data_IF_319013154555
#
_entry.id   IF_319013154555
#
_cell.length_a   1.000
_cell.length_b   1.000
_cell.length_c   1.000
_cell.angle_alpha   90.00
_cell.angle_beta   90.00
_cell.angle_gamma   90.00
#
_symmetry.space_group_name_H-M   'P 1'
#
loop_
_entity.id
_entity.type
_entity.pdbx_description
1 polymer ?
#
# COMPACT_ATOMS: atom_id res chain seq x y z
N UNK A 1 -2.91 -22.13 8.29
CA UNK A 1 -2.06 -21.40 8.25
C UNK A 1 -1.59 -20.13 7.45
N UNK A 2 -2.13 -20.41 6.62
CA UNK A 2 -2.04 -19.21 4.87
C UNK A 2 -2.19 -17.91 5.37
N UNK A 3 -3.24 -17.64 6.58
CA UNK A 3 -3.78 -16.05 6.59
C UNK A 3 -2.68 -15.21 7.33
N UNK A 4 -1.35 -16.11 7.90
CA UNK A 4 -0.42 -15.07 8.78
C UNK A 4 0.67 -14.84 7.39
N UNK A 5 0.57 -15.19 6.47
CA UNK A 5 1.79 -14.84 5.65
C UNK A 5 1.43 -14.05 4.85
N UNK A 6 -0.19 -13.03 4.52
CA UNK A 6 -0.59 -12.46 4.15
C UNK A 6 -0.20 -10.63 4.19
N UNK A 7 -0.15 -10.66 5.92
CA UNK A 7 0.65 -9.64 5.93
C UNK A 7 2.45 -8.86 6.16
N UNK A 8 2.95 -9.94 6.32
CA UNK A 8 4.61 -10.00 6.18
C UNK A 8 5.10 -10.46 4.37
N UNK A 9 3.82 -10.47 3.90
CA UNK A 9 4.59 -10.57 2.22
C UNK A 9 5.21 -9.20 1.44
N UNK A 10 6.57 -8.44 1.94
CA UNK A 10 6.72 -7.74 1.92
C UNK A 10 6.70 -7.56 0.03
N UNK A 11 7.12 -8.58 -0.55
CA UNK A 11 7.09 -8.38 -1.99
C UNK A 11 5.45 -7.80 -2.77
N UNK A 12 4.50 -8.56 -2.00
CA UNK A 12 3.06 -8.17 -2.40
C UNK A 12 2.79 -6.75 -1.86
N UNK A 13 3.09 -6.18 -0.45
CA UNK A 13 2.48 -5.01 -0.19
C UNK A 13 3.76 -3.94 -0.95
N UNK A 14 5.44 -4.41 -1.34
CA UNK A 14 6.11 -3.26 -1.93
C UNK A 14 5.64 -3.03 -3.13
N UNK A 15 5.16 -4.53 -4.32
CA UNK A 15 4.59 -4.26 -5.72
C UNK A 15 3.36 -3.54 -5.63
N UNK A 16 2.30 -3.29 -4.71
CA UNK A 16 1.03 -2.50 -4.14
C UNK A 16 1.50 -1.02 -4.03
N UNK A 17 2.75 -0.70 -3.21
CA UNK A 17 2.85 0.37 -3.17
C UNK A 17 3.72 1.03 -4.37
N UNK A 18 5.03 0.38 -5.18
CA UNK A 18 5.83 0.90 -6.92
C UNK A 18 4.96 0.53 -7.92
N UNK A 19 3.25 0.47 -7.75
CA UNK A 19 2.42 0.73 -8.25
C UNK A 19 1.66 1.91 -8.24
N UNK A 20 1.60 2.93 -6.88
CA UNK A 20 1.17 4.10 -6.82
C UNK A 20 1.30 5.72 -6.34
N UNK A 21 2.70 5.80 -6.36
CA UNK A 21 3.22 5.61 -6.39
C UNK A 21 4.30 4.89 -7.57
N UNK A 22 4.59 5.75 -8.27
CA UNK A 22 5.36 5.74 -10.05
C UNK A 22 5.77 7.10 -10.19
N UNK A 23 5.36 8.12 -9.95
CA UNK A 23 5.78 9.28 -10.80
C UNK A 23 7.18 9.67 -9.31
N UNK A 24 8.28 10.10 -9.88
CA UNK A 24 9.39 10.25 -9.10
C UNK A 24 9.25 11.58 -8.12
N UNK A 25 8.50 12.42 -8.20
CA UNK A 25 8.62 13.56 -7.54
C UNK A 25 7.35 13.26 -6.75
N UNK A 26 6.46 12.60 -6.80
CA UNK A 26 5.73 11.70 -5.53
C UNK A 26 6.55 10.95 -4.63
N UNK A 27 7.45 10.08 -5.34
CA UNK A 27 8.19 9.22 -4.41
C UNK A 27 9.07 9.95 -3.94
N UNK A 28 9.85 10.86 -4.21
CA UNK A 28 10.17 12.67 -3.45
C UNK A 28 9.79 12.95 -2.07
N UNK A 29 8.31 13.20 -2.66
CA UNK A 29 7.68 13.84 -1.84
C UNK A 29 7.59 13.01 -0.29
N UNK A 30 7.04 11.63 -0.86
CA UNK A 30 6.72 10.65 0.01
C UNK A 30 8.19 10.50 1.12
N UNK A 31 9.58 10.39 0.41
CA UNK A 31 11.03 10.36 1.21
C UNK A 31 10.96 11.21 2.09
N UNK A 32 10.45 12.73 1.66
CA UNK A 32 10.87 13.96 2.34
C UNK A 32 9.87 14.06 3.69
N UNK A 33 8.48 13.84 3.38
CA UNK A 33 7.53 14.08 4.69
C UNK A 33 7.00 13.01 5.25
N UNK A 34 7.10 11.51 4.83
CA UNK A 34 6.70 10.30 5.58
C UNK A 34 6.79 10.67 7.38
N UNK A 35 8.63 10.50 6.91
CA UNK A 35 9.38 10.47 8.44
C UNK A 35 9.15 11.99 9.70
N UNK A 36 9.10 12.75 8.92
CA UNK A 36 8.50 14.07 9.77
C UNK A 36 7.04 14.16 10.18
N UNK A 37 5.85 13.38 9.26
CA UNK A 37 4.80 12.76 9.76
C UNK A 37 4.87 11.71 10.61
N UNK A 38 5.84 10.07 11.24
CA UNK A 38 6.11 10.03 12.53
C UNK A 38 6.48 10.95 13.56
N UNK A 39 7.51 11.46 13.43
CA UNK A 39 8.26 12.51 14.77
C UNK A 39 6.79 13.11 15.27
N UNK A 40 6.66 14.56 14.01
CA UNK A 40 5.29 15.24 15.01
C UNK A 40 4.15 14.24 15.17
N UNK A 41 3.63 13.23 14.98
CA UNK A 41 2.37 12.41 15.36
C UNK A 41 3.13 11.50 16.95
N UNK A 42 4.71 11.64 17.32
CA UNK A 42 4.93 11.17 18.64
C UNK A 42 5.09 12.26 19.17
N UNK A 43 5.65 13.44 18.68
CA UNK A 43 5.54 15.00 19.10
C UNK A 43 4.41 15.37 20.00
N UNK A 44 3.33 15.24 19.09
CA UNK A 44 1.92 15.34 19.40
C UNK A 44 1.28 14.48 20.64
N UNK A 45 1.74 13.14 20.46
CA UNK A 45 1.34 11.85 21.39
C UNK A 45 2.35 12.24 23.19
N UNK A 46 3.48 12.84 22.79
CA UNK A 46 3.96 13.03 23.97
C UNK A 46 3.72 13.32 25.33
N UNK A 47 2.76 14.43 24.83
CA UNK A 47 1.13 14.71 25.73
C UNK A 47 0.47 13.39 26.47
N UNK A 48 0.39 12.27 25.82
CA UNK A 48 -0.44 11.81 26.56
C UNK A 48 0.07 10.94 27.53
N UNK A 49 -0.86 10.87 28.96
CA UNK A 49 -0.33 10.06 30.16
C UNK A 49 0.12 8.66 29.89
N UNK A 50 1.53 8.63 30.59
CA UNK A 50 2.15 7.22 30.80
C UNK A 50 1.39 6.20 31.15
N UNK A 51 1.86 5.26 30.20
CA UNK A 51 1.17 4.00 30.59
C UNK A 51 1.53 2.84 31.83
N UNK A 52 2.84 3.20 32.17
CA UNK A 52 3.70 2.43 32.85
C UNK A 52 5.09 3.52 33.40
N UNK A 53 5.06 3.05 34.87
CA UNK A 53 5.90 4.31 35.72
C UNK A 53 7.16 2.88 35.91
N UNK A 54 8.39 3.11 35.00
CA UNK A 54 9.51 2.31 35.47
C UNK A 54 9.84 2.33 37.07
N UNK A 55 9.59 3.12 37.61
CA UNK A 55 10.00 3.38 39.60
C UNK A 55 9.18 2.05 39.80
N UNK A 56 7.80 1.75 39.34
CA UNK A 56 7.16 0.35 40.15
C UNK A 56 7.92 -0.96 39.54
N UNK A 57 8.87 -0.78 38.74
CA UNK A 57 9.76 -2.37 38.59
C UNK A 57 11.29 -2.21 38.96
N UNK A 58 11.17 -0.97 39.84
CA UNK A 58 12.43 -0.82 40.51
C UNK A 58 13.48 -0.28 39.49
N UNK A 59 13.27 0.23 38.30
CA UNK A 59 14.10 1.48 37.55
C UNK A 59 14.38 2.45 38.03
N UNK A 60 15.68 2.94 38.06
CA UNK A 60 16.11 4.46 38.50
C UNK A 60 16.17 5.38 37.24
N UNK A 61 15.03 6.23 38.02
CA UNK A 61 14.63 7.83 37.08
C UNK A 61 15.93 8.09 35.97
N UNK A 62 17.14 8.13 36.05
CA UNK A 62 17.70 7.91 35.14
C UNK A 62 18.01 7.27 33.55
N UNK A 63 16.89 6.15 33.64
CA UNK A 63 16.97 5.25 32.59
C UNK A 63 15.50 5.78 31.98
N UNK A 64 15.03 7.02 32.38
CA UNK A 64 14.11 7.83 31.72
C UNK A 64 14.67 9.38 31.37
N UNK A 65 16.13 9.21 31.55
CA UNK A 65 16.53 10.53 31.23
C UNK A 65 15.86 11.29 31.72
N UNK A 66 15.60 11.41 33.23
CA UNK A 66 14.77 12.15 34.59
C UNK A 66 13.99 12.70 34.13
N UNK A 67 13.19 11.64 33.57
CA UNK A 67 11.96 11.51 33.15
C UNK A 67 11.02 12.42 31.38
N UNK A 68 12.35 12.60 31.02
CA UNK A 68 11.79 12.89 29.63
C UNK A 68 11.71 11.86 28.63
N UNK A 69 11.42 10.43 28.43
CA UNK A 69 11.02 9.48 27.95
C UNK A 69 10.11 8.87 28.56
N UNK A 70 8.98 9.30 28.22
CA UNK A 70 7.83 8.69 28.91
C UNK A 70 7.03 7.76 27.90
N UNK A 71 6.62 6.65 29.45
CA UNK A 71 6.18 4.89 28.49
C UNK A 71 5.16 5.49 28.34
N UNK A 72 4.36 6.41 27.11
CA UNK A 72 2.72 6.89 26.82
C UNK A 72 2.38 6.23 25.59
N UNK A 73 1.00 6.12 25.13
CA UNK A 73 1.22 6.02 23.87
C UNK A 73 2.00 5.38 22.79
N UNK A 74 2.93 7.22 22.69
CA UNK A 74 4.39 7.22 21.63
C UNK A 74 5.19 5.85 21.87
N UNK A 75 5.45 5.35 23.13
CA UNK A 75 6.05 4.35 23.63
C UNK A 75 5.66 2.97 22.61
N UNK A 76 4.37 2.94 23.14
CA UNK A 76 3.67 2.18 22.10
C UNK A 76 3.92 1.35 21.02
N UNK A 77 3.06 2.65 20.59
CA UNK A 77 3.05 3.14 19.13
C UNK A 77 4.64 2.49 18.36
N UNK A 78 5.64 3.56 18.93
CA UNK A 78 7.12 3.05 18.12
C UNK A 78 7.40 1.61 18.65
N UNK A 79 7.41 0.97 19.36
CA UNK A 79 7.55 -0.63 19.64
C UNK A 79 6.58 -1.56 18.72
N UNK A 80 5.53 -0.77 18.76
CA UNK A 80 4.55 -1.60 18.09
C UNK A 80 5.23 -2.05 15.94
N UNK A 81 5.20 -0.55 15.60
CA UNK A 81 6.23 -0.21 14.37
C UNK A 81 8.14 -0.99 14.30
N UNK A 82 8.52 -0.83 14.82
CA UNK A 82 10.24 -1.38 14.88
C UNK A 82 9.81 -2.82 15.45
N UNK A 83 8.88 -3.18 16.15
CA UNK A 83 8.82 -4.76 16.26
C UNK A 83 8.14 -5.63 15.16
N UNK A 84 7.18 -4.80 14.13
CA UNK A 84 6.77 -4.99 12.65
C UNK A 84 7.47 -4.84 11.81
N UNK A 85 8.27 -3.90 11.68
CA UNK A 85 9.24 -3.85 10.50
C UNK A 85 10.44 -4.89 10.64
N UNK A 86 10.91 -5.34 11.70
CA UNK A 86 12.03 -6.16 11.94
C UNK A 86 11.03 -8.19 11.58
N UNK A 87 9.08 -7.81 11.55
CA UNK A 87 8.66 -8.71 11.04
C UNK A 87 8.83 -8.43 9.76
N UNK A 88 9.00 -7.22 8.83
CA UNK A 88 9.06 -7.70 7.39
C UNK A 88 10.57 -7.85 6.75
N UNK A 89 11.38 -7.36 7.23
CA UNK A 89 12.91 -8.17 7.16
C UNK A 89 13.73 -7.42 7.98
N UNK A 90 14.49 -8.42 8.63
CA UNK A 90 15.45 -8.28 9.69
C UNK A 90 16.77 -7.27 9.61
N UNK A 91 17.49 -6.91 8.92
CA UNK A 91 18.31 -6.07 8.37
C UNK A 91 17.33 -4.40 7.88
N UNK A 92 16.80 -4.34 6.99
CA UNK A 92 16.06 -3.04 7.14
C UNK A 92 15.35 -2.61 7.95
N UNK A 93 14.60 -3.70 8.75
CA UNK A 93 13.51 -3.57 9.73
C UNK A 93 14.20 -3.19 11.04
N UNK A 94 15.40 -3.46 11.37
CA UNK A 94 16.12 -3.12 12.46
C UNK A 94 16.73 -1.32 12.13
N UNK A 95 16.76 -1.45 10.66
CA UNK A 95 17.25 -0.16 10.52
C UNK A 95 15.69 0.86 10.96
N UNK A 96 15.03 0.38 10.57
CA UNK A 96 13.50 1.09 10.89
C UNK A 96 13.04 1.44 12.12
N UNK A 97 13.61 0.18 13.03
CA UNK A 97 13.26 0.11 14.58
C UNK A 97 14.18 1.41 14.75
N UNK A 98 15.56 1.20 14.76
CA UNK A 98 16.38 2.47 14.88
C UNK A 98 16.06 3.72 14.93
N UNK A 99 15.14 3.96 14.02
CA UNK A 99 14.81 5.95 13.36
C UNK A 99 12.94 5.23 13.98
N UNK A 100 12.63 5.03 13.89
CA UNK A 100 11.21 4.72 15.35
C UNK A 100 11.58 4.89 16.48
N UNK A 101 12.78 4.76 16.83
CA UNK A 101 13.11 5.05 18.64
C UNK A 101 13.96 6.20 18.71
N UNK A 102 14.47 6.53 17.20
CA UNK A 102 15.39 8.39 17.50
C UNK A 102 14.19 9.33 17.05
N UNK A 103 13.08 8.67 16.48
CA UNK A 103 11.93 9.69 16.41
C UNK A 103 11.40 9.99 18.02
N UNK A 104 11.03 8.68 18.41
CA UNK A 104 10.34 8.83 19.68
C UNK A 104 11.00 9.42 20.86
N UNK A 105 12.53 9.35 20.79
CA UNK A 105 13.46 10.00 21.87
C UNK A 105 13.47 11.39 21.60
N UNK A 106 13.56 11.66 20.15
CA UNK A 106 13.93 12.78 20.01
C UNK A 106 13.15 13.82 19.89
N UNK A 107 11.45 13.18 19.97
CA UNK A 107 10.63 13.94 19.99
C UNK A 107 9.83 14.27 21.26
N UNK A 108 10.29 13.22 22.10
CA UNK A 108 10.49 13.79 23.71
C UNK A 108 11.20 14.57 24.09
N UNK A 109 12.45 14.86 23.94
CA UNK A 109 12.94 15.91 24.09
C UNK A 109 12.71 17.65 23.66
N UNK A 110 12.39 17.10 22.40
CA UNK A 110 11.66 18.42 22.14
C UNK A 110 10.55 18.43 22.59
N UNK A 111 9.85 17.90 22.91
CA UNK A 111 8.77 18.16 23.26
C UNK A 111 8.60 19.41 25.19
N UNK A 112 9.61 18.26 25.74
CA UNK A 112 10.17 18.86 27.12
C UNK A 112 10.65 20.40 26.96
N UNK A 113 11.33 20.44 25.43
CA UNK A 113 11.99 21.57 25.59
C UNK A 113 11.41 23.04 24.75
N UNK A 114 10.37 22.54 24.35
CA UNK A 114 9.52 23.62 23.68
C UNK A 114 8.08 23.83 24.92
N UNK A 115 7.91 22.55 25.61
CA UNK A 115 6.75 22.53 26.70
C UNK A 115 5.18 22.75 25.50
N UNK A 116 4.39 21.74 26.55
CA UNK A 116 3.18 20.95 25.48
C UNK A 116 2.14 22.34 25.02
N UNK A 117 2.03 23.40 24.87
CA UNK A 117 1.56 24.13 24.24
C UNK A 117 2.02 24.54 22.52
N UNK A 118 3.46 24.87 22.99
CA UNK A 118 4.50 24.99 21.62
C UNK A 118 4.46 23.41 20.70
N UNK A 119 5.09 22.83 21.53
CA UNK A 119 5.08 21.43 21.34
C UNK A 119 3.60 21.12 20.16
N UNK A 120 2.52 20.62 20.88
CA UNK A 120 1.24 20.68 20.19
C UNK A 120 1.09 21.68 18.84
N UNK A 121 1.22 22.85 18.81
CA UNK A 121 1.13 24.29 17.59
C UNK A 121 2.33 23.49 16.82
N UNK A 122 3.50 23.07 17.14
CA UNK A 122 4.55 22.90 16.05
C UNK A 122 4.02 21.45 15.64
N UNK A 123 3.81 20.09 16.39
CA UNK A 123 3.72 19.13 15.74
C UNK A 123 1.97 19.02 15.02
N UNK A 124 1.60 20.11 15.28
CA UNK A 124 -0.24 20.06 14.18
C UNK A 124 0.61 20.39 13.01
N UNK A 125 1.32 21.73 12.98
CA UNK A 125 1.39 22.35 11.77
C UNK A 125 2.40 21.70 10.89
N UNK A 126 3.03 20.52 11.22
CA UNK A 126 3.93 20.14 10.74
C UNK A 126 2.99 18.92 10.13
N UNK A 127 1.97 18.31 10.68
CA UNK A 127 1.67 17.30 10.12
C UNK A 127 0.50 18.08 9.28
N UNK A 128 0.06 19.05 9.40
CA UNK A 128 -0.81 19.69 8.25
C UNK A 128 0.34 19.86 6.87
N UNK A 129 1.00 20.73 7.04
CA UNK A 129 1.84 20.54 6.07
C UNK A 129 2.51 19.52 5.49
N UNK A 130 3.15 18.44 6.22
CA UNK A 130 3.24 16.78 5.76
C UNK A 130 2.23 16.32 4.78
N UNK A 131 0.86 16.49 5.27
CA UNK A 131 -0.29 16.04 4.49
C UNK A 131 -0.45 16.55 3.58
N UNK A 132 -0.54 17.39 3.50
CA UNK A 132 -0.84 18.49 2.18
C UNK A 132 0.40 18.40 1.32
N UNK A 133 1.71 18.13 1.75
CA UNK A 133 2.34 17.19 0.49
C UNK A 133 2.22 15.92 0.04
N UNK A 134 1.81 15.08 0.99
CA UNK A 134 1.25 13.79 0.56
C UNK A 134 0.41 14.03 -1.01
N UNK A 135 -0.80 14.72 0.07
CA UNK A 135 -2.14 14.59 -1.09
C UNK A 135 -1.72 15.82 -2.19
N UNK A 136 -0.85 16.66 -2.47
CA UNK A 136 -0.45 16.83 -3.64
C UNK A 136 0.26 16.04 -4.41
N UNK A 137 1.14 14.96 -4.33
CA UNK A 137 2.13 14.08 -4.32
C UNK A 137 0.87 13.15 -5.15
N UNK A 138 -0.43 12.35 -4.23
CA UNK A 138 -1.20 11.46 -4.91
C UNK A 138 -1.96 13.00 -6.48
N UNK A 139 -2.62 13.39 -5.71
CA UNK A 139 -3.85 14.40 -6.50
C UNK A 139 -2.99 15.26 -7.87
N UNK A 140 -1.30 15.54 -7.86
CA UNK A 140 -0.81 15.92 -9.49
C UNK A 140 -0.41 15.51 -9.67
N UNK A 141 0.80 15.15 -9.35
CA UNK A 141 1.77 13.77 -9.99
C UNK A 141 1.62 12.67 -10.27
N UNK A 142 0.43 11.87 -9.55
CA UNK A 142 0.61 10.35 -9.84
C UNK A 142 -1.05 10.52 -10.62
N UNK A 143 -1.68 11.49 -10.44
CA UNK A 143 -3.32 11.82 -10.58
C UNK A 143 -4.37 11.15 -10.29
N UNK A 144 -4.36 10.51 -9.04
CA UNK A 144 -4.78 9.47 -8.60
C UNK A 144 -5.45 9.38 -7.24
N UNK A 145 -6.45 8.92 -6.54
CA UNK A 145 -6.49 9.02 -4.72
C UNK A 145 -5.36 8.28 -4.20
N UNK A 146 -5.23 8.46 -2.96
CA UNK A 146 -4.12 7.94 -2.46
C UNK A 146 -4.86 6.84 -1.58
N UNK A 147 -3.96 5.32 -1.62
CA UNK A 147 -4.01 4.44 -1.16
C UNK A 147 -4.89 4.22 0.51
N UNK A 148 -4.63 5.20 1.20
CA UNK A 148 -5.13 5.62 2.13
C UNK A 148 -6.68 5.20 2.44
N UNK A 149 -7.58 5.62 1.47
CA UNK A 149 -8.79 4.98 1.06
C UNK A 149 -8.79 3.70 1.05
N UNK A 150 -8.24 3.45 0.75
CA UNK A 150 -8.28 1.36 -0.31
C UNK A 150 -7.84 0.68 0.83
N UNK A 151 -6.83 0.84 2.00
CA UNK A 151 -6.65 0.10 3.28
C UNK A 151 -5.53 1.19 4.27
N UNK A 152 -6.91 1.52 5.16
CA UNK A 152 -6.14 2.79 5.96
C UNK A 152 -5.31 2.13 6.70
N UNK A 153 -5.06 1.06 7.29
CA UNK A 153 -4.31 0.52 8.13
C UNK A 153 -3.01 0.37 7.60
N UNK A 154 -3.19 -0.89 6.62
CA UNK A 154 -2.06 -1.24 5.92
C UNK A 154 -0.83 -0.07 5.47
N UNK A 155 -1.90 1.19 4.74
CA UNK A 155 -1.21 2.41 4.47
C UNK A 155 -0.04 2.71 5.13
N UNK A 156 -0.64 3.42 6.41
CA UNK A 156 -0.37 3.99 7.36
C UNK A 156 1.19 3.12 8.12
N UNK A 157 0.64 1.97 8.23
CA UNK A 157 1.85 1.61 9.05
C UNK A 157 3.06 0.42 7.90
N UNK A 158 2.63 0.88 6.46
CA UNK A 158 3.71 0.54 5.91
C UNK A 158 4.68 1.29 5.45
N UNK A 159 4.11 2.66 5.06
CA UNK A 159 4.57 4.25 4.01
C UNK A 159 6.10 4.02 4.77
N UNK A 160 5.96 4.42 6.01
CA UNK A 160 7.55 4.50 6.50
C UNK A 160 9.07 3.42 6.47
N UNK A 161 8.16 2.57 6.53
CA UNK A 161 9.19 1.20 6.08
C UNK A 161 9.72 1.17 4.07
N UNK A 162 7.95 1.59 3.49
CA UNK A 162 8.53 1.24 2.00
C UNK A 162 9.67 2.87 1.53
N UNK A 163 9.42 4.09 2.59
CA UNK A 163 9.86 4.96 2.45
C UNK A 163 11.35 4.62 2.21
N UNK A 164 11.69 4.39 3.10
CA UNK A 164 13.22 3.87 4.07
C UNK A 164 13.62 2.42 3.10
N UNK A 165 12.85 1.63 2.54
CA UNK A 165 13.46 0.16 1.52
C UNK A 165 13.84 0.93 -0.08
N UNK A 166 12.79 1.94 -0.67
CA UNK A 166 13.27 2.92 -1.29
C UNK A 166 14.38 3.57 -1.47
N UNK A 167 14.80 4.08 -0.53
CA UNK A 167 16.12 5.08 -0.07
C UNK A 167 17.06 3.68 0.06
N UNK A 168 16.85 2.88 0.58
CA UNK A 168 17.91 1.99 0.81
C UNK A 168 18.06 1.09 -0.65
N UNK A 169 17.42 1.08 -1.74
CA UNK A 169 17.51 0.44 -2.77
C UNK A 169 18.19 1.40 -3.73
N UNK A 170 17.65 2.33 -3.72
CA UNK A 170 17.80 3.75 -4.49
C UNK A 170 19.58 4.03 -4.76
N UNK A 171 19.72 4.29 -3.22
CA UNK A 171 20.85 4.78 -3.08
C UNK A 171 22.04 3.64 -2.49
N UNK A 172 21.91 2.46 -2.04
CA UNK A 172 22.71 1.23 -1.48
C UNK A 172 22.99 0.25 -1.89
N UNK A 173 21.87 0.09 -2.99
CA UNK A 173 21.59 -1.35 -3.88
C UNK A 173 21.05 -2.53 -3.21
N UNK A 174 20.35 -2.14 -2.06
CA UNK A 174 20.29 -2.76 -0.84
C UNK A 174 18.65 -3.99 -1.25
N UNK A 175 18.93 -4.65 -1.91
CA UNK A 175 18.03 -6.03 -1.71
C UNK A 175 17.90 -7.04 -0.54
N UNK A 176 16.12 -7.36 0.24
CA UNK A 176 16.04 -7.91 1.52
C UNK A 176 17.00 -9.49 0.95
N UNK A 177 16.79 -9.98 -0.03
CA UNK A 177 16.85 -11.42 -0.22
C UNK A 177 17.22 -10.83 -2.24
N UNK A 178 18.38 -11.87 -2.31
CA UNK A 178 18.64 -12.01 -3.99
C UNK A 178 17.32 -12.09 -5.12
N UNK A 179 16.98 -10.96 -5.43
CA UNK A 179 16.50 -11.22 -6.97
C UNK A 179 14.81 -10.28 -6.40
N UNK A 180 15.08 -9.66 -5.14
CA UNK A 180 13.98 -9.28 -5.06
C UNK A 180 13.25 -8.13 -5.81
N UNK A 181 13.88 -7.26 -5.58
CA UNK A 181 13.84 -6.18 -6.69
C UNK A 181 12.69 -6.76 -8.24
N UNK A 182 13.84 -7.78 -8.67
CA UNK A 182 13.36 -8.24 -9.84
C UNK A 182 11.94 -8.94 -9.93
N UNK A 183 11.50 -9.60 -7.96
CA UNK A 183 10.31 -9.90 -8.16
C UNK A 183 9.18 -8.70 -7.98
N UNK A 184 9.72 -8.18 -7.40
CA UNK A 184 8.99 -6.23 -7.33
C UNK A 184 8.83 -6.13 -8.59
N UNK A 185 9.35 -5.90 -9.39
CA UNK A 185 9.12 -5.06 -10.59
C UNK A 185 8.21 -5.84 -11.33
N UNK A 186 8.26 -7.57 -11.06
CA UNK A 186 7.41 -7.97 -12.56
C UNK A 186 6.32 -8.36 -12.03
N UNK A 187 6.25 -7.92 -10.53
CA UNK A 187 4.26 -7.73 -9.72
C UNK A 187 4.02 -6.44 -9.99
N UNK A 188 4.92 -5.36 -9.59
CA UNK A 188 4.34 -4.20 -10.49
C UNK A 188 3.45 -3.95 -12.13
N UNK A 189 4.35 -4.60 -13.44
CA UNK A 189 4.60 -4.86 -14.02
C UNK A 189 2.80 -5.31 -14.61
N UNK A 190 2.80 -6.80 -14.15
CA UNK A 190 1.67 -7.49 -13.96
C UNK A 190 0.25 -6.81 -13.21
N UNK A 191 0.22 -5.92 -12.38
CA UNK A 191 -0.69 -5.01 -12.24
C UNK A 191 -0.98 -4.24 -12.57
N UNK A 192 0.22 -2.88 -13.47
CA UNK A 192 -0.15 -2.26 -14.47
C UNK A 192 -0.53 -2.78 -15.87
N UNK A 193 -0.24 -3.74 -15.87
CA UNK A 193 -1.07 -4.51 -17.17
C UNK A 193 -2.76 -5.17 -16.41
N UNK A 194 -3.07 -5.62 -15.62
CA UNK A 194 -4.33 -5.97 -15.40
C UNK A 194 -5.39 -4.23 -14.94
N UNK A 195 -4.40 -3.38 -14.39
CA UNK A 195 -5.50 -2.06 -14.12
C UNK A 195 -5.68 -1.36 -15.82
N UNK A 196 -4.51 -1.39 -16.61
CA UNK A 196 -4.47 -1.15 -18.28
C UNK A 196 -6.00 -1.68 -18.98
N UNK A 197 -5.79 -3.05 -19.06
CA UNK A 197 -7.05 -3.88 -19.04
C UNK A 197 -8.30 -3.11 -19.18
N UNK A 198 -8.52 -3.08 -17.53
CA UNK A 198 -9.89 -2.62 -17.26
C UNK A 198 -10.06 -0.87 -17.51
N UNK A 199 -9.00 -0.13 -17.71
CA UNK A 199 -9.54 1.71 -18.31
C UNK A 199 -9.89 1.20 -19.45
N UNK A 200 -9.27 0.34 -20.61
CA UNK A 200 -9.56 0.03 -21.41
C UNK A 200 -11.39 0.16 -21.84
N UNK A 201 -11.63 -0.86 -21.06
CA UNK A 201 -13.25 -1.10 -21.07
C UNK A 201 -14.21 -0.11 -21.10
N UNK A 202 -13.96 1.51 -20.83
CA UNK A 202 -13.95 2.28 -21.56
C UNK A 202 -15.33 3.02 -21.89
N UNK A 203 -16.27 2.60 -20.47
CA UNK A 203 -17.62 4.19 -20.39
C UNK A 203 -17.74 4.16 -18.87
N UNK A 204 -17.22 5.14 -18.30
CA UNK A 204 -18.27 5.21 -17.21
C UNK A 204 -18.26 4.59 -15.69
N UNK A 205 -18.83 2.97 -16.31
CA UNK A 205 -18.94 2.60 -14.82
C UNK A 205 -17.55 1.94 -14.05
N UNK A 206 -18.33 2.42 -12.33
CA UNK A 206 -17.29 1.77 -11.94
C UNK A 206 -16.93 -0.10 -11.50
N UNK A 207 -17.43 -0.47 -12.34
CA UNK A 207 -18.01 -2.15 -12.17
C UNK A 207 -15.70 -2.55 -12.51
N UNK A 208 -14.71 -1.76 -13.12
CA UNK A 208 -13.66 -2.13 -13.60
C UNK A 208 -12.85 -1.77 -12.07
N UNK A 209 -13.36 -0.92 -11.00
CA UNK A 209 -12.77 -0.65 -9.64
C UNK A 209 -12.61 -2.32 -8.81
N UNK A 210 -13.21 -2.86 -9.12
CA UNK A 210 -13.47 -4.64 -8.47
C UNK A 210 -13.09 -5.57 -9.66
N UNK A 211 -12.91 -5.69 -10.67
CA UNK A 211 -12.19 -6.54 -11.62
C UNK A 211 -10.95 -6.79 -10.57
N UNK A 212 -9.88 -6.13 -10.23
CA UNK A 212 -8.86 -7.30 -9.38
C UNK A 212 -9.00 -7.80 -8.97
N UNK A 213 -9.50 -8.03 -8.03
CA UNK A 213 -10.13 -9.13 -6.47
C UNK A 213 -11.14 -10.39 -6.77
N UNK A 214 -12.25 -10.00 -7.61
CA UNK A 214 -13.31 -10.71 -7.66
C UNK A 214 -14.34 -11.19 -8.57
N UNK A 215 -13.40 -10.80 -9.92
CA UNK A 215 -14.24 -11.34 -11.16
C UNK A 215 -13.30 -12.49 -11.21
N UNK A 216 -12.39 -13.01 -10.75
CA UNK A 216 -11.35 -13.94 -11.25
C UNK A 216 -10.68 -14.99 -10.75
N UNK A 217 -11.55 -16.21 -10.87
CA UNK A 217 -10.96 -17.16 -9.98
C UNK A 217 -9.45 -17.42 -10.47
N UNK A 218 -8.55 -16.74 -9.64
CA UNK A 218 -7.10 -17.27 -10.12
C UNK A 218 -6.69 -17.75 -9.45
N UNK A 219 -6.94 -19.15 -9.54
CA UNK A 219 -5.48 -20.42 -9.35
C UNK A 219 -4.28 -19.82 -9.63
N UNK A 220 -3.73 -19.44 -8.85
CA UNK A 220 -2.30 -19.34 -8.61
C UNK A 220 -1.40 -19.82 -7.62
N UNK A 221 -1.83 -21.38 -8.54
CA UNK A 221 -0.72 -22.41 -8.09
C UNK A 221 -0.02 -22.36 -8.82
N UNK A 222 1.52 -22.59 -8.39
CA UNK A 222 2.93 -22.48 -8.40
C UNK A 222 3.15 -22.57 -10.07
N UNK A 223 3.83 -21.70 -10.54
CA UNK A 223 4.37 -21.08 -12.15
C UNK A 223 4.00 -20.85 -13.32
N UNK A 224 4.02 -19.66 -14.03
CA UNK A 224 3.76 -19.53 -15.33
C UNK A 224 2.49 -19.99 -15.86
N UNK A 225 1.41 -20.75 -15.18
CA UNK A 225 0.37 -21.02 -16.15
C UNK A 225 -1.08 -20.13 -15.52
N UNK A 226 -2.06 -19.67 -15.92
CA UNK A 226 -2.72 -18.60 -16.50
C UNK A 226 -3.90 -19.48 -16.61
N UNK A 227 -5.11 -19.97 -15.84
CA UNK A 227 -6.44 -20.68 -16.36
C UNK A 227 -7.36 -19.64 -16.15
N UNK A 228 -8.62 -18.96 -17.21
CA UNK A 228 -9.89 -18.05 -17.20
C UNK A 228 -10.80 -18.97 -17.47
N UNK A 229 -11.92 -18.39 -16.42
CA UNK A 229 -13.23 -19.16 -16.31
C UNK A 229 -13.98 -18.06 -17.58
N UNK A 230 -14.99 -18.12 -18.29
CA UNK A 230 -15.80 -17.08 -18.62
C UNK A 230 -17.44 -17.62 -18.78
N UNK A 231 -18.24 -17.03 -19.16
CA UNK A 231 -19.57 -17.86 -18.80
C UNK A 231 -20.63 -17.20 -20.47
N UNK A 232 -18.78 -16.25 -21.58
CA UNK A 232 -19.62 -15.43 -22.78
C UNK A 232 -18.75 -17.07 -23.62
N UNK A 233 -19.29 -17.59 -24.07
CA UNK A 233 -18.90 -18.19 -25.66
C UNK A 233 -18.23 -17.34 -26.60
N UNK A 234 -19.60 -15.95 -26.90
CA UNK A 234 -18.95 -15.41 -27.87
C UNK A 234 -17.32 -14.29 -27.60
N UNK A 235 -17.22 -14.33 -26.52
CA UNK A 235 -15.66 -13.37 -25.73
C UNK A 235 -14.77 -14.74 -26.27
N UNK A 236 -14.88 -16.10 -25.71
CA UNK A 236 -14.37 -17.00 -25.98
C UNK A 236 -13.67 -17.45 -27.34
N UNK A 237 -14.65 -17.16 -27.90
CA UNK A 237 -14.39 -17.36 -29.18
C UNK A 237 -13.64 -16.52 -30.38
N UNK A 238 -13.83 -15.24 -29.55
CA UNK A 238 -13.28 -14.01 -30.13
C UNK A 238 -11.79 -14.00 -29.84
N UNK A 239 -11.55 -14.42 -28.47
CA UNK A 239 -10.25 -14.73 -27.88
C UNK A 239 -9.32 -16.28 -29.18
N UNK A 240 -10.03 -16.77 -28.65
CA UNK A 240 -9.85 -18.16 -29.34
C UNK A 240 -9.35 -17.94 -31.19
N UNK A 241 -10.07 -17.30 -31.69
CA UNK A 241 -9.86 -16.79 -33.04
C UNK A 241 -9.08 -15.55 -33.68
N UNK A 242 -8.51 -14.84 -32.72
CA UNK A 242 -8.36 -13.70 -32.67
C UNK A 242 -9.05 -12.60 -33.13
N UNK A 243 -10.31 -12.71 -33.13
CA UNK A 243 -10.68 -11.68 -34.35
C UNK A 243 -11.51 -10.82 -33.62
N UNK A 244 -10.91 -9.82 -34.64
CA UNK A 244 -11.50 -8.24 -33.91
C UNK A 244 -12.61 -7.96 -34.31
N UNK A 245 -13.63 -7.77 -33.30
CA UNK A 245 -14.53 -6.47 -33.09
C UNK A 245 -14.00 -5.29 -32.55
N UNK A 246 -15.21 -4.65 -33.22
CA UNK A 246 -14.11 -3.10 -33.30
C UNK A 246 -14.17 -2.78 -31.99
N UNK A 247 -15.20 -2.98 -30.51
CA UNK A 247 -14.95 -2.25 -29.21
C UNK A 247 -14.23 -3.38 -28.50
N UNK A 248 -14.05 -4.73 -28.76
CA UNK A 248 -13.44 -5.79 -27.80
C UNK A 248 -11.94 -5.80 -28.09
N UNK A 249 -11.16 -5.40 -29.49
CA UNK A 249 -10.01 -4.97 -30.39
C UNK A 249 -8.65 -4.61 -28.91
N UNK A 250 -9.15 -3.79 -27.77
CA UNK A 250 -8.68 -3.36 -27.24
C UNK A 250 -7.99 -4.59 -26.21
N UNK A 251 -9.27 -4.71 -25.63
CA UNK A 251 -9.41 -5.67 -24.59
C UNK A 251 -8.59 -7.09 -24.89
N UNK A 252 -9.36 -7.70 -26.51
CA UNK A 252 -8.35 -8.84 -26.86
C UNK A 252 -6.78 -8.29 -27.08
N UNK A 253 -6.20 -7.07 -27.28
CA UNK A 253 -5.06 -7.17 -27.40
C UNK A 253 -4.02 -7.11 -26.03
N UNK A 254 -4.88 -6.38 -25.26
CA UNK A 254 -4.34 -6.22 -23.53
C UNK A 254 -4.24 -7.61 -23.33
N UNK A 255 -5.23 -8.67 -23.05
CA UNK A 255 -5.43 -9.57 -22.96
C UNK A 255 -4.45 -10.40 -23.08
N UNK A 256 -3.79 -10.45 -24.93
CA UNK A 256 -3.02 -10.71 -25.60
C UNK A 256 -1.50 -10.45 -24.94
N UNK A 257 -1.22 -9.16 -24.28
CA UNK A 257 -0.25 -8.98 -23.85
C UNK A 257 0.16 -9.00 -22.63
N UNK A 258 -1.28 -9.78 -21.76
CA UNK A 258 -1.00 -9.96 -20.40
C UNK A 258 -0.73 -11.60 -20.31
N UNK A 259 -1.31 -12.19 -22.19
CA UNK A 259 -1.04 -13.45 -22.07
C UNK A 259 0.96 -14.04 -22.30
N UNK A 260 1.30 -12.96 -22.69
CA UNK A 260 2.94 -12.77 -22.73
C UNK A 260 3.86 -13.17 -21.59
N UNK A 261 3.28 -12.74 -20.54
CA UNK A 261 3.87 -12.68 -19.16
C UNK A 261 3.64 -14.48 -18.74
N UNK A 262 2.88 -15.50 -19.47
CA UNK A 262 2.83 -16.62 -19.01
C UNK A 262 3.29 -17.59 -20.26
N UNK A 263 3.46 -18.70 -19.70
CA UNK A 263 4.13 -20.10 -20.81
C UNK A 263 3.27 -20.85 -21.11
N UNK A 264 1.97 -20.67 -20.66
CA UNK A 264 0.51 -20.88 -21.09
C UNK A 264 -0.52 -20.21 -20.53
N UNK A 265 -1.43 -20.29 -21.35
CA UNK A 265 -3.08 -19.46 -20.93
C UNK A 265 -4.14 -20.00 -21.35
N UNK A 266 -5.29 -20.35 -20.77
CA UNK A 266 -6.28 -21.07 -20.76
C UNK A 266 -7.35 -20.99 -20.92
N UNK A 267 -8.21 -20.31 -22.57
CA UNK A 267 -9.61 -19.84 -21.18
C UNK A 267 -10.85 -20.78 -21.63
N UNK A 268 -11.21 -21.16 -21.12
CA UNK A 268 -12.40 -22.45 -20.00
C UNK A 268 -13.92 -21.47 -20.26
N UNK A 269 -14.76 -22.28 -21.25
CA UNK A 269 -16.29 -22.32 -20.96
C UNK A 269 -16.76 -22.52 -19.60
N UNK A 270 -18.07 -22.09 -18.44
CA UNK A 270 -18.30 -22.40 -17.74
C UNK A 270 -19.59 -21.89 -18.09
N UNK A 271 -20.85 -22.66 -17.76
CA UNK A 271 -22.41 -22.31 -18.12
C UNK A 271 -22.71 -21.02 -16.64
N UNK A 272 -23.64 -20.48 -17.04
CA UNK A 272 -23.91 -18.76 -16.15
C UNK A 272 -24.03 -19.72 -14.92
N UNK A 273 -24.87 -21.10 -14.49
CA UNK A 273 -25.28 -21.95 -13.56
C UNK A 273 -24.13 -21.84 -12.35
N UNK A 274 -22.81 -21.93 -13.48
CA UNK A 274 -21.57 -22.47 -12.28
C UNK A 274 -21.15 -21.50 -12.34
N UNK A 275 -21.02 -19.95 -12.68
CA UNK A 275 -20.46 -18.90 -12.58
C UNK A 275 -21.07 -18.28 -11.46
N UNK A 276 -21.95 -18.33 -10.69
CA UNK A 276 -22.87 -17.97 -9.78
C UNK A 276 -22.21 -17.06 -8.94
N UNK A 277 -21.40 -17.25 -8.72
CA UNK A 277 -20.14 -16.14 -7.49
C UNK A 277 -20.04 -14.68 -8.35
N UNK A 278 -19.23 -14.89 -9.59
CA UNK A 278 -18.99 -13.71 -10.42
C UNK A 278 -20.05 -13.64 -11.05
N UNK A 279 -21.37 -13.67 -11.29
CA UNK A 279 -22.54 -13.40 -11.58
C UNK A 279 -23.11 -12.48 -10.82
N UNK A 280 -23.23 -12.92 -9.54
CA UNK A 280 -23.82 -11.99 -8.08
C UNK A 280 -22.62 -11.13 -7.71
N UNK A 281 -21.51 -10.91 -8.03
CA UNK A 281 -20.13 -9.97 -7.79
C UNK A 281 -20.85 -8.93 -8.84
N UNK A 282 -20.58 -9.74 -9.77
CA UNK A 282 -21.10 -7.98 -10.60
C UNK A 282 -21.95 -7.65 -10.89
N UNK A 283 -23.00 -8.15 -10.41
CA UNK A 283 -24.57 -7.71 -9.85
C UNK A 283 -24.62 -6.52 -8.43
N UNK A 284 -23.36 -6.83 -7.37
CA UNK A 284 -23.95 -6.02 -6.72
C UNK A 284 -22.59 -4.93 -6.67
N UNK A 285 -21.73 -5.19 -7.71
CA UNK A 285 -21.24 -3.92 -7.94
C UNK A 285 -21.71 -2.87 -8.86
N UNK A 286 -22.69 -3.21 -9.84
CA UNK A 286 -23.72 -2.32 -10.45
C UNK A 286 -25.06 -1.78 -9.53
N UNK A 287 -25.21 -2.42 -8.78
CA UNK A 287 -25.36 -1.89 -7.54
C UNK A 287 -25.79 -0.80 -6.39
N UNK A 288 -24.11 -0.86 -6.47
CA UNK A 288 -23.20 0.21 -5.47
C UNK A 288 -24.06 1.45 -5.73
N UNK A 289 -24.54 2.31 -4.63
CA UNK A 289 -24.86 3.62 -4.90
C UNK A 289 -23.57 4.78 -5.01
N UNK A 290 -24.24 5.64 -5.99
CA UNK A 290 -23.47 6.68 -6.10
C UNK A 290 -23.30 7.82 -5.49
N UNK A 291 -22.31 8.16 -5.00
CA UNK A 291 -21.59 9.19 -4.49
C UNK A 291 -21.44 10.21 -5.68
N UNK A 292 -21.64 11.98 -5.25
CA UNK A 292 -22.51 12.41 -6.42
C UNK A 292 -21.68 13.32 -7.61
N UNK A 293 -22.28 13.58 -8.68
CA UNK A 293 -21.83 13.81 -9.73
C UNK A 293 -21.39 15.51 -9.32
N UNK A 294 -20.11 15.47 -10.48
CA UNK A 294 -19.52 16.99 -10.55
C UNK A 294 -20.49 17.58 -11.17
N UNK A 295 -21.21 18.51 -10.74
CA UNK A 295 -22.38 19.73 -10.93
C UNK A 295 -20.97 20.93 -11.72
N UNK A 296 -20.87 21.09 -13.13
CA UNK A 296 -20.27 22.06 -13.48
C UNK A 296 -21.06 24.18 -13.51
N UNK A 297 -20.07 24.71 -12.89
CA UNK A 297 -20.34 26.11 -12.74
C UNK A 297 -18.72 26.34 -13.20
#
# INVERSE_FOLDING_TARGET
MSRMMGLFDLEKHFAFYGAYHSNPINILIHIIFVWPIVFSALLLLHSSTPIFDPSQLGFSQSLTLDGVLRFNVGFIFTLIYALFYIGLDKKSGFVAALMCFSCWVGSSFLAERLGSSLAFKVGLASQLLCWTGQFVGHGVFEKRAPALLDNLLQAFLMAPFFVLLEVLQSVFGYEPYPGFQARVNAKVETWSATTRVCGLCGSGNKECSVFPEHVMDLVLDNTKRLKMFWDSQILISSLKSKASFKELKSILHDITCLSESFSSIAFNFVPRLDNVVVDSIAKAALLAPNSPSFIGV
#
